data_IF_789084416242
#
_entry.id   IF_789084416242
#
_cell.length_a   1.000
_cell.length_b   1.000
_cell.length_c   1.000
_cell.angle_alpha   90.00
_cell.angle_beta   90.00
_cell.angle_gamma   90.00
#
_symmetry.space_group_name_H-M   'P 1'
#
loop_
_entity.id
_entity.type
_entity.pdbx_description
1 polymer ?
#
# COMPACT_ATOMS: atom_id res chain seq x y z
N UNK A 1 30.36 36.14 -31.71
CA UNK A 1 30.56 36.08 -30.47
C UNK A 1 28.69 36.22 -29.74
N UNK A 2 27.90 35.70 -30.66
CA UNK A 2 26.04 35.48 -31.16
C UNK A 2 25.47 34.45 -30.77
N UNK A 3 25.05 33.59 -29.39
CA UNK A 3 25.23 32.85 -28.97
C UNK A 3 24.43 33.04 -27.45
N UNK A 4 25.10 33.93 -26.63
CA UNK A 4 24.00 34.33 -25.40
C UNK A 4 22.91 35.20 -25.12
N UNK A 5 22.86 36.03 -26.00
CA UNK A 5 21.62 36.70 -25.59
C UNK A 5 19.93 35.93 -26.62
N UNK A 6 20.00 35.21 -27.06
CA UNK A 6 19.23 34.22 -27.74
C UNK A 6 18.56 33.67 -26.88
N UNK A 7 19.77 32.48 -26.11
CA UNK A 7 18.98 31.95 -24.62
C UNK A 7 18.75 32.55 -23.80
N UNK A 8 18.72 33.94 -23.36
CA UNK A 8 17.86 34.41 -22.64
C UNK A 8 16.76 34.96 -22.74
N UNK A 9 16.81 35.08 -23.88
CA UNK A 9 15.90 35.41 -24.97
C UNK A 9 14.46 34.52 -24.66
N UNK A 10 14.96 33.63 -24.96
CA UNK A 10 14.10 32.15 -24.85
C UNK A 10 13.40 31.85 -23.20
N UNK A 11 14.08 31.97 -22.33
CA UNK A 11 14.06 31.75 -21.29
C UNK A 11 12.69 31.92 -20.51
N UNK A 12 12.90 33.93 -20.77
CA UNK A 12 12.25 35.02 -20.64
C UNK A 12 10.65 34.64 -21.13
N UNK A 13 11.02 34.34 -22.35
CA UNK A 13 9.43 33.85 -22.90
C UNK A 13 9.12 32.36 -22.60
N UNK A 14 9.68 32.03 -22.24
CA UNK A 14 9.33 30.85 -21.66
C UNK A 14 8.15 30.90 -20.14
N UNK A 15 8.94 31.94 -19.16
CA UNK A 15 8.01 32.50 -18.61
C UNK A 15 7.34 33.43 -18.66
N UNK A 16 7.07 34.31 -19.38
CA UNK A 16 5.71 35.25 -19.45
C UNK A 16 4.65 34.28 -20.46
N UNK A 17 4.97 33.51 -21.05
CA UNK A 17 4.19 32.76 -21.67
C UNK A 17 3.46 31.32 -20.75
N UNK A 18 3.64 31.16 -19.66
CA UNK A 18 3.06 30.58 -18.41
C UNK A 18 3.40 28.74 -18.65
N UNK A 19 4.30 28.21 -19.45
CA UNK A 19 5.07 27.47 -19.89
C UNK A 19 5.95 26.72 -19.03
N UNK A 20 6.50 27.80 -18.39
CA UNK A 20 7.33 27.17 -17.36
C UNK A 20 6.20 26.28 -16.40
N UNK A 21 6.03 25.40 -16.30
CA UNK A 21 5.00 24.42 -15.71
C UNK A 21 4.70 24.87 -14.06
N UNK A 22 3.79 25.33 -13.77
CA UNK A 22 3.45 25.51 -12.26
C UNK A 22 3.94 24.23 -12.21
N UNK A 23 4.78 24.17 -10.63
CA UNK A 23 4.98 22.93 -9.54
C UNK A 23 4.08 22.83 -9.06
N UNK A 24 3.33 21.90 -9.46
CA UNK A 24 2.47 21.20 -9.48
C UNK A 24 2.68 20.34 -7.98
N UNK A 25 2.18 21.31 -7.16
CA UNK A 25 2.74 20.82 -5.37
C UNK A 25 1.44 19.55 -5.08
N UNK A 26 1.44 18.98 -6.28
CA UNK A 26 0.17 17.08 -5.98
C UNK A 26 0.97 16.15 -5.96
N UNK A 27 2.23 16.40 -6.34
CA UNK A 27 3.43 14.89 -6.22
C UNK A 27 3.32 15.03 -4.45
N UNK A 28 3.57 13.95 -4.21
CA UNK A 28 3.87 13.60 -2.30
C UNK A 28 4.84 14.39 -2.17
N UNK A 29 4.19 15.18 -1.06
CA UNK A 29 5.43 15.72 0.08
C UNK A 29 6.45 14.84 0.62
N UNK A 30 7.88 15.49 0.87
CA UNK A 30 8.54 14.90 1.56
C UNK A 30 8.58 14.15 2.83
N UNK A 31 7.22 14.61 3.37
CA UNK A 31 7.04 13.92 4.99
C UNK A 31 5.98 13.16 4.62
N UNK A 32 4.95 13.38 3.73
CA UNK A 32 4.05 12.39 3.07
C UNK A 32 4.99 10.88 2.39
N UNK A 33 5.97 10.91 1.60
CA UNK A 33 6.96 10.24 1.33
C UNK A 33 7.58 9.33 1.99
N UNK A 34 8.01 9.90 3.62
CA UNK A 34 8.69 9.52 4.67
C UNK A 34 7.98 8.63 5.59
N UNK A 35 6.90 8.87 5.37
CA UNK A 35 5.34 8.44 6.43
C UNK A 35 5.04 6.79 5.24
N UNK A 36 4.74 7.15 4.42
CA UNK A 36 4.06 5.76 3.19
C UNK A 36 5.60 5.09 3.30
N UNK A 37 6.63 5.38 3.08
CA UNK A 37 8.11 4.65 2.76
C UNK A 37 8.29 3.30 4.11
N UNK A 38 7.94 4.44 5.26
CA UNK A 38 8.04 3.86 6.67
C UNK A 38 7.17 2.97 6.69
N UNK A 39 5.85 2.87 6.91
CA UNK A 39 4.79 1.95 7.21
C UNK A 39 4.98 0.66 6.04
N UNK A 40 5.51 1.25 4.65
CA UNK A 40 5.46 -0.01 3.44
C UNK A 40 7.03 -1.07 4.68
N UNK A 41 8.05 -0.59 5.00
CA UNK A 41 9.07 -0.88 5.06
C UNK A 41 8.97 -1.68 6.23
N UNK A 42 8.38 -1.05 7.32
CA UNK A 42 8.27 -1.55 8.79
C UNK A 42 7.47 -2.83 8.38
N UNK A 43 5.99 -2.56 8.43
CA UNK A 43 4.96 -3.94 7.86
C UNK A 43 5.37 -4.90 7.22
N UNK A 44 6.51 -4.95 6.57
CA UNK A 44 7.39 -5.89 5.88
C UNK A 44 8.31 -6.62 6.58
N UNK A 45 9.18 -5.73 7.06
CA UNK A 45 9.87 -6.01 8.09
C UNK A 45 9.39 -7.44 9.19
N UNK A 46 8.49 -6.77 10.13
CA UNK A 46 7.94 -7.12 10.57
C UNK A 46 7.09 -8.46 10.20
N UNK A 47 6.74 -8.32 9.35
CA UNK A 47 5.90 -9.70 8.82
C UNK A 47 7.29 -10.78 8.54
N UNK A 48 7.72 -10.41 7.96
CA UNK A 48 8.23 -11.59 7.63
C UNK A 48 9.35 -12.17 8.17
N UNK A 49 9.96 -11.59 9.73
CA UNK A 49 10.31 -11.88 11.20
C UNK A 49 9.38 -12.64 11.47
N UNK A 50 7.68 -12.41 11.60
CA UNK A 50 7.01 -13.23 12.29
C UNK A 50 6.26 -14.69 11.78
N UNK A 51 6.83 -14.50 10.30
CA UNK A 51 6.61 -16.04 9.57
C UNK A 51 7.89 -16.62 9.17
N UNK A 52 9.55 -16.51 9.83
CA UNK A 52 10.45 -16.79 9.72
C UNK A 52 10.59 -18.25 10.58
N UNK A 53 11.03 -19.29 10.01
CA UNK A 53 11.30 -20.60 10.20
C UNK A 53 10.01 -20.98 10.80
N UNK A 54 8.81 -20.95 10.25
CA UNK A 54 7.29 -21.77 10.67
C UNK A 54 7.55 -22.91 9.88
N UNK A 55 6.98 -23.98 10.48
CA UNK A 55 6.87 -25.18 10.49
C UNK A 55 5.19 -25.52 9.04
N UNK A 56 4.94 -25.99 8.43
CA UNK A 56 4.02 -26.48 8.01
C UNK A 56 2.68 -26.32 8.91
N UNK A 57 2.79 -26.99 10.10
CA UNK A 57 1.76 -27.48 10.95
C UNK A 57 1.73 -26.13 11.64
N UNK A 58 2.88 -25.14 12.16
CA UNK A 58 2.56 -24.13 11.90
C UNK A 58 1.88 -22.61 11.61
N UNK A 59 2.07 -22.85 9.96
CA UNK A 59 1.46 -21.98 9.21
C UNK A 59 -0.04 -22.53 9.00
N UNK A 60 -0.34 -24.07 9.00
CA UNK A 60 -1.83 -24.21 8.86
C UNK A 60 -2.28 -24.25 10.24
N UNK A 61 -2.32 -24.02 11.53
CA UNK A 61 -2.65 -23.90 12.91
C UNK A 61 -3.87 -22.55 12.57
N UNK A 62 -5.12 -23.76 13.15
CA UNK A 62 -6.56 -22.42 13.24
C UNK A 62 -6.70 -22.18 14.06
N UNK A 63 -6.70 -20.99 14.60
CA UNK A 63 -6.40 -20.82 16.19
C UNK A 63 -8.07 -21.11 16.56
N UNK A 64 -8.54 -21.83 17.90
CA UNK A 64 -9.80 -22.14 18.31
C UNK A 64 -10.65 -21.12 18.51
N UNK A 65 -11.62 -20.99 17.97
CA UNK A 65 -12.98 -20.29 18.05
C UNK A 65 -12.56 -19.20 16.77
N UNK A 66 -11.92 -19.17 16.31
CA UNK A 66 -11.68 -18.10 14.68
C UNK A 66 -11.28 -19.75 13.61
N UNK A 67 -11.30 -18.91 12.43
CA UNK A 67 -11.26 -19.77 11.18
C UNK A 67 -9.65 -19.02 10.24
N UNK A 68 -9.08 -18.56 11.46
CA UNK A 68 -8.01 -17.59 10.78
C UNK A 68 -6.45 -18.54 11.23
N UNK A 69 -5.66 -19.09 10.04
CA UNK A 69 -4.38 -19.53 10.24
C UNK A 69 -3.14 -18.33 9.85
N UNK A 70 -2.18 -18.63 10.13
CA UNK A 70 -1.30 -17.98 9.72
C UNK A 70 -0.84 -17.79 8.12
N UNK A 71 -1.26 -19.13 7.50
CA UNK A 71 -1.18 -19.50 6.03
C UNK A 71 -2.58 -18.34 5.46
N UNK A 72 -3.49 -18.59 6.19
CA UNK A 72 -4.88 -17.61 5.21
C UNK A 72 -4.24 -16.41 5.27
N UNK A 73 -3.48 -15.51 6.63
CA UNK A 73 -3.06 -14.25 6.85
C UNK A 73 -1.97 -13.76 5.16
N UNK A 74 -1.22 -14.68 5.58
CA UNK A 74 -0.56 -14.45 4.22
C UNK A 74 -0.64 -14.42 2.76
N UNK A 75 -1.86 -15.20 2.45
CA UNK A 75 -2.88 -15.46 1.25
C UNK A 75 -3.49 -13.94 1.20
N UNK A 76 -4.51 -13.67 2.38
CA UNK A 76 -4.86 -12.58 2.11
C UNK A 76 -3.70 -11.14 1.92
N UNK A 77 -2.80 -11.19 2.58
CA UNK A 77 -1.70 -9.75 2.41
C UNK A 77 -1.09 -10.02 0.96
N UNK A 78 -0.81 -10.90 0.14
CA UNK A 78 -0.18 -11.57 -0.72
C UNK A 78 -1.61 -10.73 -1.93
N UNK A 79 -3.10 -11.07 -1.92
CA UNK A 79 -3.67 -11.02 -2.60
C UNK A 79 -4.22 -9.41 -2.63
N UNK A 80 -4.36 -8.71 -1.36
CA UNK A 80 -4.63 -7.70 -1.06
C UNK A 80 -3.63 -6.62 -1.47
N UNK A 81 -2.58 -6.91 -1.28
CA UNK A 81 -1.48 -6.02 -2.14
C UNK A 81 -1.15 -5.74 -3.61
N UNK A 82 -1.40 -7.12 -4.19
CA UNK A 82 -1.88 -6.87 -5.77
C UNK A 82 -2.91 -6.07 -6.05
N UNK A 83 -4.06 -6.52 -5.69
CA UNK A 83 -5.11 -5.55 -5.44
C UNK A 83 -5.14 -4.15 -5.49
N UNK A 84 -4.53 -3.78 -4.57
CA UNK A 84 -4.48 -2.25 -4.25
C UNK A 84 -3.84 -2.24 -5.04
N UNK A 85 -2.47 -2.14 -5.76
CA UNK A 85 -1.59 -2.02 -6.96
C UNK A 85 -2.25 -1.73 -7.69
N UNK A 86 -3.29 -2.82 -8.50
CA UNK A 86 -3.61 -2.57 -9.51
C UNK A 86 -4.74 -1.73 -9.73
N UNK A 87 -5.66 -1.14 -8.39
CA UNK A 87 -6.01 -0.21 -8.22
C UNK A 87 -5.55 1.06 -8.17
N UNK A 88 -4.49 1.35 -8.19
CA UNK A 88 -3.56 2.36 -8.05
C UNK A 88 -3.35 2.36 -8.99
N UNK A 89 -2.80 1.83 -10.25
CA UNK A 89 -2.34 1.67 -11.53
C UNK A 89 -3.72 1.67 -12.66
N UNK A 90 -5.07 1.72 -12.27
CA UNK A 90 -5.94 1.40 -12.77
C UNK A 90 -6.07 3.44 -12.76
N UNK A 91 -6.50 3.58 -11.57
CA UNK A 91 -7.02 5.17 -11.32
C UNK A 91 -5.71 6.08 -11.51
N UNK A 92 -4.55 6.26 -12.37
CA UNK A 92 -3.55 6.57 -12.27
C UNK A 92 -3.65 6.98 -13.95
N UNK A 93 -3.84 5.87 -14.50
CA UNK A 93 -4.35 6.03 -16.01
C UNK A 93 -5.50 7.06 -16.55
N UNK A 94 -6.52 7.05 -15.40
CA UNK A 94 -7.63 8.22 -16.00
C UNK A 94 -7.18 9.55 -15.86
N UNK A 95 -7.71 10.71 -16.24
CA UNK A 95 -7.39 12.30 -15.99
C UNK A 95 -7.32 12.34 -14.39
N UNK A 96 -6.71 13.03 -13.86
CA UNK A 96 -6.46 13.91 -12.71
C UNK A 96 -7.69 14.55 -12.50
N UNK A 97 -8.46 14.40 -10.92
CA UNK A 97 -9.85 14.81 -10.38
C UNK A 97 -9.59 15.72 -9.67
N UNK A 98 -8.86 16.36 -9.17
CA UNK A 98 -8.67 17.46 -7.93
C UNK A 98 -9.61 17.57 -6.98
N UNK A 99 -10.55 18.35 -7.65
CA UNK A 99 -11.93 18.66 -7.21
C UNK A 99 -12.85 17.57 -6.48
N UNK A 100 -12.30 16.38 -6.46
CA UNK A 100 -12.89 15.16 -5.75
C UNK A 100 -12.11 14.82 -4.51
N UNK A 101 -10.63 15.84 -4.40
CA UNK A 101 -10.04 15.86 -3.16
C UNK A 101 -10.83 16.32 -1.83
N UNK A 102 -12.06 16.91 -2.23
CA UNK A 102 -12.72 17.88 -1.15
C UNK A 102 -13.87 16.45 -0.67
N UNK A 103 -14.19 15.90 -1.14
CA UNK A 103 -15.09 14.73 -0.86
C UNK A 103 -14.40 13.72 0.05
N UNK A 104 -12.78 13.64 -0.38
CA UNK A 104 -12.56 12.69 0.69
C UNK A 104 -12.64 12.95 2.72
N UNK A 105 -13.39 11.93 3.55
CA UNK A 105 -14.13 12.08 4.48
C UNK A 105 -12.92 11.80 5.67
N UNK A 106 -11.83 11.28 4.98
CA UNK A 106 -10.92 10.76 6.30
C UNK A 106 -9.33 10.99 5.92
N UNK A 107 -8.97 11.54 7.16
CA UNK A 107 -7.61 12.12 7.07
C UNK A 107 -6.47 10.81 7.02
N UNK A 108 -5.00 10.96 6.43
CA UNK A 108 -4.21 9.87 6.59
C UNK A 108 -4.22 8.66 7.68
N UNK A 109 -4.27 9.84 8.72
CA UNK A 109 -3.92 8.89 9.65
C UNK A 109 -5.13 8.34 10.65
N UNK A 110 -6.49 8.90 9.69
CA UNK A 110 -7.25 7.97 10.72
C UNK A 110 -7.67 7.03 9.60
N UNK A 111 -7.15 6.63 8.38
CA UNK A 111 -7.62 5.91 7.48
C UNK A 111 -6.69 4.76 7.39
N UNK A 112 -4.75 5.19 8.06
CA UNK A 112 -4.52 4.06 8.40
C UNK A 112 -4.52 3.41 10.00
N UNK A 113 -5.18 4.24 11.11
CA UNK A 113 -5.75 3.65 11.98
C UNK A 113 -7.08 2.87 11.67
N UNK A 114 -7.61 2.79 11.19
CA UNK A 114 -9.37 2.30 11.01
C UNK A 114 -8.86 1.22 10.55
N UNK A 115 -7.75 1.33 8.97
CA UNK A 115 -7.29 -0.26 8.42
C UNK A 115 -6.55 -1.05 9.21
N UNK A 116 -5.48 -0.19 9.99
CA UNK A 116 -5.05 -1.12 11.02
C UNK A 116 -5.97 -1.79 12.91
N UNK A 117 -6.78 -1.47 12.78
CA UNK A 117 -7.89 -1.82 13.66
C UNK A 117 -8.98 -3.11 12.79
N UNK A 118 -8.90 -2.78 11.02
CA UNK A 118 -9.42 -3.77 10.21
C UNK A 118 -11.28 -3.16 10.23
N UNK A 119 -11.01 -1.82 10.81
CA UNK A 119 -12.60 -1.44 10.34
C UNK A 119 -13.02 -0.98 8.97
N UNK A 120 -11.88 -1.04 7.92
CA UNK A 120 -12.00 -0.86 6.73
C UNK A 120 -10.83 -1.14 5.92
N UNK A 121 -11.50 -2.06 4.94
CA UNK A 121 -10.84 -2.75 3.81
C UNK A 121 -11.08 -2.29 2.34
N UNK A 122 -10.41 -1.69 1.77
CA UNK A 122 -10.67 -1.28 0.07
C UNK A 122 -10.73 -2.49 -0.51
N UNK A 123 -9.83 -3.40 -0.34
CA UNK A 123 -9.34 -4.52 -1.28
C UNK A 123 -10.54 -5.66 -0.69
N UNK A 124 -11.06 -5.27 0.10
CA UNK A 124 -12.37 -6.31 0.65
C UNK A 124 -11.64 -8.21 0.90
N UNK A 125 -12.87 -8.31 1.97
CA UNK A 125 -12.44 -9.45 2.39
C UNK A 125 -13.00 -10.70 1.57
N UNK A 126 -11.82 -11.93 0.72
CA UNK A 126 -11.58 -12.53 -0.11
C UNK A 126 -11.71 -13.44 0.79
N UNK A 127 -11.74 -14.26 2.13
CA UNK A 127 -11.17 -14.69 3.40
C UNK A 127 -11.86 -16.51 2.83
N UNK A 128 -13.21 -16.17 2.23
CA UNK A 128 -13.53 -17.41 1.76
C UNK A 128 -13.34 -18.30 0.44
N UNK A 129 -12.70 -17.10 -0.44
CA UNK A 129 -12.39 -17.83 -1.41
C UNK A 129 -10.89 -18.44 -1.41
N UNK A 130 -10.10 -17.22 -0.76
CA UNK A 130 -8.83 -18.24 -0.25
C UNK A 130 -8.52 -18.99 0.02
N UNK A 131 -9.25 -19.47 1.20
CA UNK A 131 -9.62 -20.71 1.96
C UNK A 131 -9.57 -21.81 0.96
N UNK A 132 -9.99 -21.49 0.21
CA UNK A 132 -10.28 -23.16 -0.63
C UNK A 132 -9.43 -22.30 -1.97
N UNK A 133 -8.56 -21.77 -2.20
CA UNK A 133 -8.03 -21.71 -3.29
C UNK A 133 -6.53 -22.37 -2.96
N UNK A 134 -6.66 -23.72 -4.38
CA UNK A 134 -5.02 -24.34 -4.17
C UNK A 134 -3.63 -23.66 -3.69
N UNK A 135 -3.61 -22.52 -3.18
CA UNK A 135 -2.25 -21.89 -2.60
C UNK A 135 -2.14 -22.52 -1.62
N UNK A 136 -0.37 -23.07 -2.28
CA UNK A 136 0.42 -23.22 -0.85
C UNK A 136 1.17 -22.25 -0.36
N UNK A 137 0.89 -21.95 0.97
CA UNK A 137 1.90 -20.59 1.61
C UNK A 137 2.94 -21.53 1.45
N UNK A 138 3.65 -20.44 0.40
CA UNK A 138 4.84 -20.87 0.56
C UNK A 138 6.33 -20.17 0.39
N UNK A 139 7.30 -20.29 1.08
CA UNK A 139 8.40 -19.87 0.98
C UNK A 139 8.56 -18.99 -1.02
N UNK A 140 7.77 -19.42 -1.46
CA UNK A 140 7.66 -18.86 -3.08
C UNK A 140 6.73 -17.47 -2.64
N UNK A 141 5.42 -17.96 -1.87
CA UNK A 141 4.49 -16.57 -1.36
C UNK A 141 5.37 -15.39 -0.73
N UNK A 142 5.92 -16.00 0.39
CA UNK A 142 6.58 -14.86 0.89
C UNK A 142 7.61 -14.19 -0.02
N UNK A 143 8.47 -14.72 -0.58
CA UNK A 143 9.32 -14.03 -1.57
C UNK A 143 8.34 -13.32 -2.56
N UNK A 144 7.67 -13.31 -3.50
CA UNK A 144 6.80 -12.87 -4.34
C UNK A 144 6.49 -11.52 -3.44
N UNK A 145 5.83 -11.59 -2.37
CA UNK A 145 5.57 -9.97 -1.49
C UNK A 145 6.36 -9.16 -1.07
N UNK A 146 7.51 -10.10 -0.80
CA UNK A 146 8.87 -9.06 -0.88
C UNK A 146 9.47 -8.26 -1.89
N UNK A 147 9.13 -8.87 -2.88
CA UNK A 147 9.74 -8.44 -4.07
C UNK A 147 8.57 -7.47 -4.29
N UNK A 148 7.51 -7.36 -4.61
CA UNK A 148 6.71 -6.26 -5.08
C UNK A 148 6.21 -5.27 -3.99
N UNK A 149 6.73 -5.53 -2.15
CA UNK A 149 6.57 -4.74 -1.31
C UNK A 149 8.08 -3.83 -1.48
N UNK A 150 8.96 -4.24 -2.06
CA UNK A 150 10.16 -3.75 -2.35
C UNK A 150 10.30 -2.43 -3.56
N UNK A 151 8.88 -3.22 -4.37
CA UNK A 151 8.78 -2.43 -5.92
C UNK A 151 7.88 -1.29 -5.22
N UNK A 152 6.83 -1.93 -4.47
CA UNK A 152 6.22 -0.26 -4.31
C UNK A 152 7.13 0.38 -3.40
N UNK A 153 7.83 0.30 -2.32
CA UNK A 153 9.00 1.03 -1.40
C UNK A 153 9.44 1.98 -2.66
N UNK A 154 10.25 1.24 -3.48
CA UNK A 154 11.11 2.07 -4.76
C UNK A 154 10.63 2.85 -5.24
N UNK A 155 8.98 2.47 -5.98
CA UNK A 155 8.05 3.66 -6.72
C UNK A 155 8.18 4.76 -5.56
N UNK A 156 7.44 4.51 -4.65
CA UNK A 156 7.44 5.61 -3.13
C UNK A 156 8.79 6.30 -2.84
N UNK A 157 9.95 5.92 -2.93
CA UNK A 157 11.19 6.53 -3.23
C UNK A 157 11.40 7.70 -3.86
N UNK A 158 11.05 7.38 -5.38
CA UNK A 158 11.41 7.89 -6.47
C UNK A 158 10.73 8.59 -7.49
N UNK A 159 8.89 8.78 -7.07
CA UNK A 159 8.30 8.56 -7.98
C UNK A 159 7.74 10.66 -8.01
N UNK A 160 7.34 10.88 -8.49
CA UNK A 160 7.29 12.09 -9.07
C UNK A 160 5.67 12.33 -9.14
N UNK A 161 5.38 11.24 -9.22
CA UNK A 161 3.64 11.24 -10.13
C UNK A 161 2.67 11.98 -8.75
N UNK A 162 1.40 12.51 -9.76
CA UNK A 162 0.42 12.97 -8.73
C UNK A 162 -0.45 12.06 -7.83
N UNK A 163 -0.06 11.59 -6.68
CA UNK A 163 -1.36 10.58 -6.52
C UNK A 163 -2.22 11.09 -5.71
N UNK A 164 -2.27 12.13 -5.55
CA UNK A 164 -3.17 13.17 -4.68
C UNK A 164 -4.40 13.70 -5.70
N UNK A 165 -4.39 14.04 -6.68
CA UNK A 165 -5.63 14.22 -7.44
C UNK A 165 -5.90 13.31 -8.27
N UNK A 166 -5.71 11.63 -8.04
CA UNK A 166 -6.18 10.48 -8.31
C UNK A 166 -7.16 10.05 -7.34
N UNK A 167 -8.23 10.47 -7.59
CA UNK A 167 -9.28 10.14 -6.35
C UNK A 167 -10.16 9.01 -6.73
N UNK A 168 -10.92 7.65 -6.42
CA UNK A 168 -11.50 7.15 -6.55
C UNK A 168 -12.70 6.57 -5.36
N UNK A 169 -14.07 6.40 -5.84
CA UNK A 169 -15.26 5.96 -5.04
C UNK A 169 -14.32 4.95 -4.57
N UNK A 170 -14.88 4.28 -2.99
CA UNK A 170 -14.39 2.69 -2.86
C UNK A 170 -15.66 2.70 -1.63
N UNK A 171 -15.77 1.17 -1.91
CA UNK A 171 -16.98 1.00 -0.39
C UNK A 171 -16.90 1.48 1.15
N UNK A 172 -15.31 1.96 1.09
CA UNK A 172 -14.84 3.29 2.53
C UNK A 172 -15.21 4.69 2.54
N UNK A 173 -15.86 5.34 1.35
CA UNK A 173 -15.40 6.43 0.54
C UNK A 173 -14.35 7.01 -0.39
N UNK A 174 -14.56 8.00 -0.70
CA UNK A 174 -13.72 8.66 -1.39
C UNK A 174 -12.14 8.83 -0.76
N UNK A 175 -11.33 8.23 -1.78
CA UNK A 175 -9.89 8.14 -1.24
C UNK A 175 -9.04 8.34 -2.40
N UNK A 176 -7.92 9.41 -2.32
CA UNK A 176 -6.74 9.14 -3.36
C UNK A 176 -6.14 8.22 -3.62
N UNK A 177 -5.13 8.30 -4.44
CA UNK A 177 -4.08 6.97 -5.09
C UNK A 177 -3.33 7.28 -3.98
N UNK A 178 -2.54 8.26 -3.08
CA UNK A 178 -1.88 8.04 -2.25
C UNK A 178 -2.10 7.50 -0.51
N UNK A 179 -3.66 7.67 -0.36
CA UNK A 179 -3.94 6.77 0.75
C UNK A 179 -4.28 5.57 0.48
N UNK A 180 -4.58 4.73 -0.69
CA UNK A 180 -4.16 3.34 -1.18
C UNK A 180 -3.34 2.88 -0.64
N UNK A 181 -1.94 3.82 -0.56
CA UNK A 181 -0.58 2.90 -0.85
C UNK A 181 -0.55 2.94 1.02
N UNK A 182 -1.11 4.18 1.29
CA UNK A 182 -1.19 3.62 2.82
C UNK A 182 -1.61 3.07 3.74
N UNK A 183 -2.88 2.36 2.92
CA UNK A 183 -3.61 1.35 3.16
C UNK A 183 -3.44 0.12 3.20
N UNK A 184 -2.32 -0.16 1.73
CA UNK A 184 -1.91 -0.96 1.79
C UNK A 184 -0.52 -1.46 2.91
N UNK A 185 0.06 -0.13 3.03
CA UNK A 185 1.39 -0.68 4.58
C UNK A 185 0.09 -1.13 5.41
N UNK A 186 -0.89 -0.42 6.12
CA UNK A 186 -1.64 -0.30 7.34
C UNK A 186 -2.38 -2.24 7.64
N UNK A 187 -3.05 -2.29 6.33
CA UNK A 187 -3.62 -3.73 6.41
C UNK A 187 -2.38 -5.30 6.93
N UNK A 188 -1.23 -4.37 5.58
CA UNK A 188 -0.28 -5.65 6.57
C UNK A 188 0.03 -5.50 7.85
N UNK A 189 0.08 -4.61 9.00
CA UNK A 189 0.08 -4.37 10.21
C UNK A 189 -1.09 -5.05 10.67
N UNK A 190 -2.46 -4.91 10.21
CA UNK A 190 -3.57 -5.52 10.64
C UNK A 190 -2.91 -6.95 11.00
N UNK A 191 -2.63 -7.52 9.73
CA UNK A 191 -2.40 -8.97 9.71
C UNK A 191 -1.30 -9.00 10.68
N UNK A 192 -0.14 -8.66 10.63
CA UNK A 192 0.68 -8.93 11.52
C UNK A 192 0.47 -8.82 12.80
N UNK A 193 -0.43 -8.19 13.18
CA UNK A 193 -1.27 -8.05 14.67
C UNK A 193 -1.84 -9.72 14.88
N UNK A 194 -2.92 -10.03 13.57
CA UNK A 194 -3.20 -11.46 13.37
C UNK A 194 -2.45 -12.20 13.93
N UNK A 195 -1.02 -12.58 13.24
CA UNK A 195 -0.31 -13.44 13.49
C UNK A 195 0.42 -13.48 14.61
N UNK A 196 0.53 -12.48 14.99
CA UNK A 196 0.77 -12.33 16.52
C UNK A 196 0.55 -12.71 17.54
N UNK A 197 -0.97 -12.29 17.28
CA UNK A 197 -1.92 -13.56 18.22
C UNK A 197 -2.29 -14.92 17.92
N UNK A 198 -2.31 -15.57 16.66
CA UNK A 198 -2.16 -16.70 16.68
C UNK A 198 -0.98 -17.70 16.92
N UNK A 199 0.56 -16.96 17.37
CA UNK A 199 2.26 -17.11 17.32
C UNK A 199 1.80 -16.93 19.20
N UNK A 200 0.66 -16.29 19.70
CA UNK A 200 0.90 -16.39 21.15
C UNK A 200 -0.15 -17.18 21.56
N UNK A 201 -0.79 -17.84 21.20
CA UNK A 201 -1.81 -18.56 21.52
C UNK A 201 -1.69 -19.70 22.06
N UNK A 202 -2.21 -20.11 23.11
CA UNK A 202 -1.70 -21.54 24.21
C UNK A 202 -1.52 -22.61 23.48
N UNK A 203 -2.51 -23.12 22.20
CA UNK A 203 -2.28 -24.63 21.75
C UNK A 203 -1.63 -24.21 20.41
N UNK A 204 -0.55 -23.09 20.02
CA UNK A 204 -0.19 -22.90 18.97
C UNK A 204 1.15 -24.14 19.03
N UNK A 205 1.28 -24.89 17.80
CA UNK A 205 2.37 -25.75 17.76
C UNK A 205 3.47 -25.34 18.07
N UNK A 206 4.75 -25.84 19.05
CA UNK A 206 5.79 -25.89 19.29
C UNK A 206 6.61 -26.28 18.13
N UNK A 207 8.26 -25.55 18.48
CA UNK A 207 9.21 -25.93 17.07
C UNK A 207 9.74 -27.49 17.71
#
# INVERSE_FOLDING_TARGET
MLQRTKGRLLITLLVVTGLAGTLNDSSVSREERKVAVTLLKEGRDELLERVKDLSEEQLNFIQPGTNSSIKNCLMQINWSEDRLWDNITTIMQQTSNPEKRLAIQYTDEQIVKMTEQGAISPSGSNTFKLANAPWKATQTTISSFKNRRNEHIKYMKSSTEDLRNHVALTPVGWIDCYQYILIMGAETNCYVQQIDNILNHKKFPKK
#
